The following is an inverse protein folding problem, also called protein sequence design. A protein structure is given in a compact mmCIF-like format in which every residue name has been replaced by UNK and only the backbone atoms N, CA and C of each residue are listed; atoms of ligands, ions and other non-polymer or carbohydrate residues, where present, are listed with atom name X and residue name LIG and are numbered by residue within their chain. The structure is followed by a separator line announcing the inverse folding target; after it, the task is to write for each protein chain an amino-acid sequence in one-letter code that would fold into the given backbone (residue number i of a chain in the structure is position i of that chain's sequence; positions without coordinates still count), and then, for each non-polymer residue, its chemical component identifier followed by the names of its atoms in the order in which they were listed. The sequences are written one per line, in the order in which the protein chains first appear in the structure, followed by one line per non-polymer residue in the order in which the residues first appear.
data_IF_500479345759
#
_entry.id   IF_500479345759
#
_cell.length_a   1.000
_cell.length_b   1.000
_cell.length_c   1.000
_cell.angle_alpha   90.00
_cell.angle_beta   90.00
_cell.angle_gamma   90.00
#
_symmetry.space_group_name_H-M   'P 1'
#
loop_
_entity.id
_entity.type
_entity.pdbx_description
1 polymer ?
#
# COMPACT_ATOMS: atom_id res chain seq x y z
N UNK A 1 -13.85 -17.68 -8.23
CA UNK A 1 -14.37 -19.37 -9.04
C UNK A 1 -13.76 -19.98 -7.73
N UNK A 2 -14.91 -20.64 -7.19
CA UNK A 2 -14.55 -21.23 -6.25
C UNK A 2 -13.47 -22.21 -5.64
N UNK A 3 -13.08 -22.46 -5.11
CA UNK A 3 -11.63 -23.46 -4.53
C UNK A 3 -11.91 -25.01 -4.68
N UNK A 4 -13.07 -25.80 -4.66
CA UNK A 4 -13.18 -26.86 -5.52
C UNK A 4 -13.25 -27.01 -6.94
N UNK A 5 -13.58 -25.52 -7.60
CA UNK A 5 -13.46 -25.71 -8.95
C UNK A 5 -11.72 -25.75 -9.90
N UNK A 6 -11.57 -25.33 -8.63
CA UNK A 6 -9.62 -25.02 -8.81
C UNK A 6 -8.82 -26.23 -8.70
N UNK A 7 -9.49 -26.99 -7.87
CA UNK A 7 -9.26 -28.55 -7.92
C UNK A 7 -10.13 -29.40 -8.62
N UNK A 8 -10.73 -29.17 -9.24
CA UNK A 8 -11.40 -30.48 -9.95
C UNK A 8 -10.54 -29.90 -11.03
N UNK A 9 -10.42 -28.85 -11.55
CA UNK A 9 -9.24 -28.53 -12.63
C UNK A 9 -8.07 -28.80 -12.91
N UNK A 10 -7.57 -29.06 -11.69
CA UNK A 10 -6.06 -29.52 -11.08
C UNK A 10 -5.89 -30.72 -11.26
N UNK A 11 -6.91 -31.46 -10.73
CA UNK A 11 -6.87 -32.80 -11.20
C UNK A 11 -7.27 -33.56 -12.47
N UNK A 12 -8.05 -32.73 -12.73
CA UNK A 12 -8.49 -33.25 -14.79
C UNK A 12 -7.14 -33.09 -15.37
N UNK A 13 -6.58 -32.02 -14.95
CA UNK A 13 -4.76 -31.98 -15.70
C UNK A 13 -3.65 -32.63 -14.99
N UNK A 14 -3.91 -33.67 -13.98
CA UNK A 14 -2.91 -34.48 -13.46
C UNK A 14 -1.58 -33.51 -12.54
N UNK A 15 -2.05 -32.37 -12.40
CA UNK A 15 -1.41 -31.16 -11.82
C UNK A 15 -0.72 -32.01 -10.38
N UNK A 16 0.63 -32.06 -9.87
CA UNK A 16 1.28 -32.14 -8.67
C UNK A 16 1.44 -31.02 -7.79
N UNK A 17 1.30 -31.14 -6.69
CA UNK A 17 1.48 -30.54 -5.84
C UNK A 17 1.62 -28.46 -5.90
N UNK A 18 3.00 -29.00 -7.03
CA UNK A 18 4.19 -27.67 -6.83
C UNK A 18 2.97 -26.91 -8.04
N UNK A 19 2.33 -27.32 -9.28
CA UNK A 19 1.71 -26.83 -10.19
C UNK A 19 0.10 -26.72 -9.77
N UNK A 20 -0.35 -27.11 -9.03
CA UNK A 20 -1.72 -27.09 -8.42
C UNK A 20 -1.03 -25.40 -7.46
N UNK A 21 -0.53 -25.50 -6.40
CA UNK A 21 -0.05 -24.24 -5.79
C UNK A 21 0.21 -22.92 -6.77
N UNK A 22 1.25 -23.16 -8.20
CA UNK A 22 1.49 -22.46 -9.13
C UNK A 22 0.18 -21.68 -9.43
N UNK A 23 -0.50 -22.96 -9.99
CA UNK A 23 -2.32 -22.21 -10.68
C UNK A 23 -3.06 -21.66 -9.85
N UNK A 24 -2.95 -21.65 -8.51
CA UNK A 24 -3.58 -21.12 -7.27
C UNK A 24 -2.48 -19.52 -7.17
N UNK A 25 -1.64 -19.24 -7.06
CA UNK A 25 -1.23 -18.48 -7.18
C UNK A 25 -1.76 -17.32 -8.53
N UNK A 26 -1.25 -18.41 -9.78
CA UNK A 26 -1.34 -16.95 -11.01
C UNK A 26 -3.24 -16.56 -11.05
N UNK A 27 -3.99 -17.70 -10.80
CA UNK A 27 -5.83 -17.08 -10.39
C UNK A 27 -5.74 -16.07 -9.61
N UNK A 28 -5.15 -15.75 -8.04
CA UNK A 28 -4.97 -14.91 -7.46
C UNK A 28 -4.78 -13.37 -7.82
N UNK A 29 -3.39 -13.65 -8.60
CA UNK A 29 -2.78 -12.70 -9.33
C UNK A 29 -3.88 -12.31 -10.84
N UNK A 30 -5.06 -13.24 -11.44
CA UNK A 30 -5.81 -12.48 -12.49
C UNK A 30 -6.97 -12.34 -11.23
N UNK A 31 -7.05 -12.04 -10.29
CA UNK A 31 -8.36 -11.41 -9.44
C UNK A 31 -7.51 -10.54 -8.72
N UNK A 32 -6.74 -10.30 -8.60
CA UNK A 32 -6.50 -9.60 -7.65
C UNK A 32 -6.72 -8.08 -8.06
N UNK A 33 -7.31 -7.30 -7.41
CA UNK A 33 -7.73 -5.77 -7.74
C UNK A 33 -9.43 -5.78 -8.04
N UNK A 34 -9.62 -7.08 -8.64
CA UNK A 34 -10.98 -6.87 -9.07
C UNK A 34 -12.54 -6.09 -7.64
N UNK A 35 -12.05 -6.61 -6.53
CA UNK A 35 -12.57 -5.69 -5.50
C UNK A 35 -12.95 -4.36 -5.62
N UNK A 36 -11.46 -3.59 -5.78
CA UNK A 36 -11.46 -2.14 -5.88
C UNK A 36 -12.28 -2.16 -7.39
N UNK A 37 -12.02 -2.55 -8.44
CA UNK A 37 -13.13 -2.42 -9.59
C UNK A 37 -14.38 -2.55 -9.62
N UNK A 38 -15.26 -2.81 -8.29
CA UNK A 38 -16.39 -3.67 -8.42
C UNK A 38 -17.28 -2.33 -7.09
N UNK A 39 -17.18 -1.31 -7.47
CA UNK A 39 -16.99 -0.67 -6.40
C UNK A 39 -18.02 1.06 -6.92
N UNK A 40 -18.85 1.60 -6.71
CA UNK A 40 -19.27 3.10 -6.57
C UNK A 40 -19.65 3.66 -5.61
N UNK A 41 -19.62 4.89 -5.75
CA UNK A 41 -20.39 6.36 -4.61
C UNK A 41 -21.24 6.28 -4.45
N UNK A 42 -21.80 6.22 -3.38
CA UNK A 42 -23.68 6.32 -3.19
C UNK A 42 -23.77 7.78 -2.75
N UNK A 43 -24.69 8.15 -3.18
CA UNK A 43 -25.22 9.36 -3.02
C UNK A 43 -25.35 10.22 -1.23
N UNK A 44 -25.07 9.62 -0.74
CA UNK A 44 -23.61 10.01 0.72
C UNK A 44 -22.45 9.98 0.91
N UNK A 45 -22.08 9.70 -0.34
CA UNK A 45 -20.77 10.27 -0.51
C UNK A 45 -19.87 8.82 0.18
N UNK A 46 -20.39 7.75 0.76
CA UNK A 46 -19.76 6.38 1.02
C UNK A 46 -19.57 5.83 -0.53
N UNK A 47 -18.74 4.65 -0.41
CA UNK A 47 -18.05 3.94 -1.64
C UNK A 47 -19.05 2.76 -0.76
N UNK A 48 -19.28 1.69 -1.82
CA UNK A 48 -20.38 0.49 -2.09
C UNK A 48 -19.90 -0.62 -2.96
N UNK A 49 -19.23 -2.03 -2.47
CA UNK A 49 -19.25 -3.11 -3.48
C UNK A 49 -20.74 -3.40 -3.90
N UNK A 50 -21.09 -4.33 -4.87
CA UNK A 50 -22.21 -4.32 -5.87
C UNK A 50 -22.74 -5.47 -4.89
N UNK A 51 -22.47 -5.78 -3.41
CA UNK A 51 -23.84 -6.47 -2.61
C UNK A 51 -23.49 -5.51 -1.65
N UNK A 52 -23.41 -4.43 -1.97
CA UNK A 52 -24.09 -2.91 -1.02
C UNK A 52 -23.25 -3.39 0.54
N UNK A 53 -21.97 -3.81 0.53
CA UNK A 53 -21.43 -3.54 1.48
C UNK A 53 -20.66 -2.68 1.64
N UNK A 54 -20.58 -1.57 2.74
CA UNK A 54 -19.92 -0.09 2.98
C UNK A 54 -18.43 -0.42 2.34
N UNK A 55 -17.80 -0.22 1.34
CA UNK A 55 -16.41 0.03 1.16
C UNK A 55 -15.66 1.17 1.46
N UNK A 56 -14.46 1.31 1.84
CA UNK A 56 -14.12 2.40 2.52
C UNK A 56 -12.61 2.95 1.53
N UNK A 57 -13.16 3.69 0.60
CA UNK A 57 -11.73 4.38 0.01
C UNK A 57 -11.25 5.27 0.87
N UNK A 58 -12.78 5.94 1.65
CA UNK A 58 -12.09 6.62 2.54
C UNK A 58 -12.01 6.80 3.64
N UNK A 59 -11.72 4.85 4.39
CA UNK A 59 -11.05 4.75 4.89
C UNK A 59 -9.98 5.03 6.15
N UNK A 60 -9.05 5.50 4.89
CA UNK A 60 -7.53 6.26 5.51
C UNK A 60 -8.09 6.78 6.31
N UNK A 61 -9.27 7.63 6.74
CA UNK A 61 -9.27 8.64 7.62
C UNK A 61 -10.09 8.08 8.43
N UNK A 62 -10.94 7.39 8.71
CA UNK A 62 -12.10 6.87 9.60
C UNK A 62 -11.23 5.77 10.06
N UNK A 63 -10.66 5.27 9.71
CA UNK A 63 -9.91 3.72 10.37
C UNK A 63 -8.55 4.14 10.36
N UNK A 64 -7.69 5.09 10.35
CA UNK A 64 -6.43 5.28 10.57
C UNK A 64 -6.34 6.22 11.58
N UNK A 65 -6.07 5.70 12.77
CA UNK A 65 -5.61 6.24 13.95
C UNK A 65 -5.19 7.91 13.98
N UNK A 66 -5.91 8.91 14.20
CA UNK A 66 -6.08 10.50 14.24
C UNK A 66 -4.11 10.84 14.04
N UNK A 67 -3.68 9.73 15.02
CA UNK A 67 -2.53 10.31 15.18
C UNK A 67 -1.04 9.78 13.97
N UNK A 68 -1.44 8.77 13.58
CA UNK A 68 -0.79 8.18 12.14
C UNK A 68 -1.12 9.21 11.57
N UNK A 69 -2.06 10.00 10.76
CA UNK A 69 -2.32 10.73 10.27
C UNK A 69 -1.46 12.06 10.50
N UNK A 70 -1.97 12.77 12.00
CA UNK A 70 -0.67 14.08 12.06
C UNK A 70 0.53 13.51 11.64
N UNK A 71 1.17 12.36 12.30
CA UNK A 71 2.76 12.54 12.39
C UNK A 71 2.99 12.32 10.07
N UNK A 72 2.24 11.85 9.34
CA UNK A 72 2.36 12.12 8.33
C UNK A 72 2.42 13.22 7.87
N UNK A 73 1.37 14.12 7.83
CA UNK A 73 1.61 15.23 7.53
C UNK A 73 2.75 16.40 8.10
N UNK A 74 2.81 16.27 9.26
CA UNK A 74 4.11 16.77 10.21
C UNK A 74 5.17 16.60 9.35
N UNK A 75 5.38 15.04 8.81
CA UNK A 75 6.40 14.91 7.95
C UNK A 75 6.46 15.44 6.97
N UNK A 76 5.55 15.61 5.76
CA UNK A 76 5.91 15.82 4.59
C UNK A 76 5.52 17.65 5.13
N UNK A 77 5.29 18.18 6.20
CA UNK A 77 5.40 19.94 6.12
C UNK A 77 7.07 20.29 6.83
N UNK A 78 7.61 19.37 7.41
CA UNK A 78 9.32 19.19 7.59
C UNK A 78 10.04 19.40 6.21
N UNK A 79 9.60 18.75 5.23
CA UNK A 79 10.02 18.76 4.22
C UNK A 79 10.21 20.11 3.36
N UNK A 80 10.75 20.93 2.93
CA UNK A 80 10.52 21.87 2.07
C UNK A 80 11.13 21.75 0.60
N UNK A 81 11.66 20.64 0.31
CA UNK A 81 12.69 20.27 -1.12
C UNK A 81 11.70 19.30 -1.86
N UNK A 82 10.85 19.33 -1.63
CA UNK A 82 9.82 18.21 -1.88
C UNK A 82 9.57 18.98 -3.48
N UNK A 83 9.43 18.23 -4.83
CA UNK A 83 8.67 19.30 -5.85
C UNK A 83 8.28 18.09 -6.72
N UNK A 84 8.24 16.86 -6.52
CA UNK A 84 7.57 15.72 -6.84
C UNK A 84 6.97 14.58 -5.76
N UNK A 85 5.70 14.30 -6.10
CA UNK A 85 5.13 13.43 -5.32
C UNK A 85 4.30 12.08 -5.92
N UNK A 86 4.33 11.18 -5.42
CA UNK A 86 3.33 9.74 -5.84
C UNK A 86 3.20 9.52 -4.37
N UNK A 87 1.77 9.34 -4.91
CA UNK A 87 0.95 8.42 -3.90
C UNK A 87 0.32 6.97 -4.65
N UNK A 88 0.68 5.94 -3.89
CA UNK A 88 0.28 4.89 -4.35
C UNK A 88 -0.49 4.12 -3.55
N UNK A 89 -1.28 3.92 -3.94
CA UNK A 89 -2.73 3.32 -3.28
C UNK A 89 -3.94 4.67 -2.87
N UNK A 90 -4.22 5.50 -3.96
CA UNK A 90 -4.44 7.04 -3.98
C UNK A 90 -5.98 7.19 -3.50
N UNK A 91 -6.76 5.84 -3.72
CA UNK A 91 -8.05 5.50 -3.66
C UNK A 91 -8.74 7.16 -4.40
N UNK A 92 -9.85 7.88 -3.67
CA UNK A 92 -10.60 8.68 -4.34
C UNK A 92 -9.87 9.98 -3.58
N UNK A 93 -8.56 10.02 -3.47
CA UNK A 93 -7.77 11.16 -3.46
C UNK A 93 -8.03 12.16 -2.69
N UNK A 94 -8.25 11.36 -1.01
CA UNK A 94 -8.23 12.54 -0.27
C UNK A 94 -7.15 13.19 0.27
N UNK A 95 -5.71 13.02 0.09
CA UNK A 95 -4.87 13.82 0.90
C UNK A 95 -4.77 14.80 -0.45
N UNK A 96 -4.74 14.89 -1.68
CA UNK A 96 -4.73 16.14 -2.51
C UNK A 96 -6.15 17.17 -2.41
N UNK A 97 -7.29 16.45 -2.21
CA UNK A 97 -8.20 17.01 -2.07
C UNK A 97 -8.34 17.57 -1.15
N UNK A 98 -8.05 17.11 0.13
CA UNK A 98 -8.83 17.72 1.63
C UNK A 98 -7.44 18.43 1.65
N UNK A 99 -6.03 18.64 1.28
CA UNK A 99 -4.89 18.91 1.97
C UNK A 99 -4.70 19.73 0.53
N UNK A 100 -4.87 20.24 0.16
CA UNK A 100 -4.83 20.88 -1.33
C UNK A 100 -3.95 21.98 -1.20
N UNK A 101 -3.38 22.42 0.10
CA UNK A 101 -2.25 23.64 0.49
C UNK A 101 -0.72 22.77 0.44
N UNK A 102 -0.90 21.30 0.13
CA UNK A 102 0.54 20.42 0.65
C UNK A 102 0.85 20.06 -0.65
N UNK A 103 0.09 20.12 -1.91
CA UNK A 103 0.26 19.37 -2.43
C UNK A 103 0.36 20.26 -4.08
N UNK A 104 -0.94 21.40 -3.98
CA UNK A 104 -0.97 22.12 -5.04
C UNK A 104 0.27 22.67 -6.15
N UNK A 105 1.56 23.26 -4.80
CA UNK A 105 3.01 23.68 -5.72
C UNK A 105 3.88 22.41 -5.90
N UNK A 106 3.31 21.16 -5.96
CA UNK A 106 3.93 20.24 -6.39
C UNK A 106 3.30 19.49 -7.67
N UNK A 107 4.60 18.76 -8.26
CA UNK A 107 4.00 17.97 -9.36
C UNK A 107 3.39 16.42 -8.98
N UNK A 108 2.13 16.63 -8.12
CA UNK A 108 1.26 15.23 -7.77
C UNK A 108 0.72 14.44 -8.59
N UNK A 109 1.22 12.90 -8.59
CA UNK A 109 0.66 11.52 -9.31
C UNK A 109 -0.26 11.16 -7.88
N UNK A 110 -1.14 10.75 -8.00
CA UNK A 110 -1.84 9.65 -7.35
C UNK A 110 -1.68 8.57 -8.39
N UNK A 111 -1.86 7.44 -7.96
CA UNK A 111 -1.97 5.84 -8.46
C UNK A 111 -2.48 4.74 -7.93
N UNK A 112 -3.51 4.17 -8.20
CA UNK A 112 -4.44 3.68 -7.26
C UNK A 112 -4.70 2.07 -8.67
N UNK A 113 -4.78 0.92 -8.18
CA UNK A 113 -5.72 -0.01 -8.90
C UNK A 113 -7.21 -0.26 -9.76
N UNK A 114 -7.99 0.61 -8.58
CA UNK A 114 -9.41 1.05 -8.59
C UNK A 114 -9.79 2.29 -9.41
N UNK A 115 -10.37 1.36 -10.44
CA UNK A 115 -10.63 2.44 -12.08
C UNK A 115 -11.44 3.35 -11.19
N UNK A 116 -12.91 3.27 -10.76
CA UNK A 116 -14.06 3.93 -10.28
C UNK A 116 -13.35 5.03 -9.26
N UNK A 117 -12.36 4.86 -8.43
CA UNK A 117 -11.76 5.76 -7.78
C UNK A 117 -10.86 6.69 -8.32
N UNK A 118 -10.27 6.37 -9.48
CA UNK A 118 -9.64 7.05 -10.28
C UNK A 118 -10.31 7.93 -11.31
N UNK A 119 -11.44 7.70 -11.48
CA UNK A 119 -12.43 8.32 -12.00
C UNK A 119 -12.65 9.62 -11.29
N UNK A 120 -13.60 8.93 -10.78
CA UNK A 120 -14.02 9.86 -9.22
C UNK A 120 -12.56 11.22 -9.15
N UNK A 121 -11.50 10.95 -8.94
CA UNK A 121 -10.27 11.45 -8.66
C UNK A 121 -10.35 12.65 -9.76
N UNK A 122 -10.33 12.63 -10.92
CA UNK A 122 -10.18 13.09 -12.40
C UNK A 122 -11.46 13.87 -12.39
N UNK A 123 -12.21 13.72 -11.91
CA UNK A 123 -13.53 14.76 -12.29
C UNK A 123 -13.62 15.54 -10.94
N UNK A 124 -13.09 15.48 -9.75
CA UNK A 124 -13.32 15.83 -8.29
C UNK A 124 -12.01 17.42 -8.11
N UNK A 125 -10.83 16.92 -9.06
CA UNK A 125 -9.74 17.56 -8.72
C UNK A 125 -8.96 18.01 -9.92
N UNK A 126 -7.96 18.86 -9.64
CA UNK A 126 -7.31 18.94 -11.16
C UNK A 126 -6.11 18.74 -10.94
N UNK A 127 -5.62 17.25 -10.17
CA UNK A 127 -4.69 16.71 -9.67
C UNK A 127 -4.32 15.72 -10.80
N UNK A 128 -3.09 14.84 -11.01
CA UNK A 128 -2.76 13.96 -12.10
C UNK A 128 -3.12 12.50 -11.25
N UNK A 129 -3.91 11.36 -11.89
CA UNK A 129 -4.51 10.46 -11.42
C UNK A 129 -4.21 9.24 -12.77
N UNK A 130 -3.49 7.90 -12.37
CA UNK A 130 -3.40 6.75 -13.37
C UNK A 130 -4.13 5.55 -12.70
N UNK A 131 -4.98 5.14 -13.34
CA UNK A 131 -5.28 3.69 -12.53
C UNK A 131 -4.19 2.56 -13.18
N UNK A 132 -3.62 2.31 -12.22
CA UNK A 132 -2.31 1.21 -12.75
C UNK A 132 -1.69 0.66 -11.83
N UNK A 133 -1.13 -0.99 -11.57
CA UNK A 133 -0.98 -1.80 -10.86
C UNK A 133 0.81 -0.87 -10.25
N UNK A 134 1.03 -0.33 -9.46
CA UNK A 134 2.29 -0.24 -9.25
C UNK A 134 3.28 -1.26 -9.21
N UNK A 135 3.36 -2.09 -8.77
CA UNK A 135 4.25 -3.31 -8.53
C UNK A 135 4.74 -3.67 -10.48
N UNK A 136 3.60 -3.94 -11.09
CA UNK A 136 3.77 -3.60 -12.76
C UNK A 136 4.26 -2.64 -13.28
N UNK A 137 3.83 -1.49 -13.10
CA UNK A 137 3.71 -0.57 -13.74
C UNK A 137 5.39 -0.11 -14.48
N UNK A 138 5.45 0.05 -16.02
CA UNK A 138 6.72 0.07 -16.11
C UNK A 138 6.87 1.88 -16.30
N UNK A 139 7.61 2.18 -15.35
CA UNK A 139 8.16 3.66 -15.24
C UNK A 139 9.51 3.91 -14.46
N UNK A 140 10.43 4.59 -15.21
CA UNK A 140 11.83 4.59 -14.67
C UNK A 140 11.81 6.35 -13.76
N UNK A 141 10.70 6.93 -13.64
CA UNK A 141 10.59 7.95 -12.92
C UNK A 141 10.93 8.22 -11.56
N UNK A 142 11.93 9.11 -11.24
CA UNK A 142 12.03 9.12 -9.60
C UNK A 142 11.05 10.55 -8.96
N UNK A 143 10.71 10.07 -7.48
CA UNK A 143 9.92 10.85 -7.17
C UNK A 143 10.76 11.05 -5.70
N UNK A 144 10.43 12.73 -5.60
CA UNK A 144 11.39 13.61 -4.54
C UNK A 144 10.58 12.78 -3.01
N UNK A 145 9.04 12.80 -2.97
CA UNK A 145 8.12 12.07 -2.00
C UNK A 145 7.46 10.72 -2.66
N UNK A 146 7.51 9.23 -1.95
CA UNK A 146 6.38 8.52 -2.63
C UNK A 146 6.00 8.52 -1.04
N UNK A 147 4.59 8.20 -1.17
CA UNK A 147 3.91 7.80 0.05
C UNK A 147 2.84 6.96 -0.28
N UNK A 148 2.13 5.95 0.96
CA UNK A 148 1.46 5.29 0.39
C UNK A 148 0.71 5.12 2.33
N UNK A 149 -0.62 4.61 2.02
CA UNK A 149 -1.80 4.52 3.54
C UNK A 149 -2.09 3.23 3.07
N UNK A 150 -2.17 2.31 3.86
CA UNK A 150 -3.13 1.14 3.87
C UNK A 150 -3.41 0.45 3.05
N UNK A 151 -2.09 0.09 2.05
CA UNK A 151 -2.12 -0.55 0.92
C UNK A 151 -1.04 -1.94 0.99
N UNK A 152 0.05 -1.65 1.63
CA UNK A 152 1.14 -2.99 1.35
C UNK A 152 0.62 -3.86 2.01
N UNK A 153 -0.12 -4.01 2.86
CA UNK A 153 -1.04 -5.59 3.50
C UNK A 153 -1.82 -5.82 2.70
N UNK A 154 -2.11 -5.37 1.72
CA UNK A 154 -3.18 -5.61 0.51
C UNK A 154 -2.53 -6.50 -0.76
N UNK A 155 -1.22 -6.12 -1.04
CA UNK A 155 -0.83 -5.99 -2.03
C UNK A 155 0.04 -7.41 -2.57
N UNK A 156 0.01 -8.18 -3.74
CA UNK A 156 -0.06 -9.74 -3.92
C UNK A 156 1.42 -9.97 -3.76
N UNK A 157 2.38 -9.32 -3.43
CA UNK A 157 3.58 -9.32 -3.66
C UNK A 157 4.48 -7.95 -2.95
N UNK A 158 4.70 -8.31 -1.37
CA UNK A 158 5.19 -7.13 -1.07
C UNK A 158 6.18 -6.36 -0.84
N UNK A 159 7.67 -7.74 -1.05
CA UNK A 159 9.08 -7.90 -1.33
C UNK A 159 8.98 -6.61 -2.45
N UNK A 160 8.17 -6.83 -3.51
CA UNK A 160 8.46 -6.51 -4.97
C UNK A 160 7.80 -4.77 -4.87
N UNK A 161 6.70 -4.76 -3.45
CA UNK A 161 6.50 -3.40 -3.70
C UNK A 161 6.96 -2.44 -3.24
N UNK A 162 8.18 -3.05 -1.60
CA UNK A 162 8.82 -2.40 -0.93
C UNK A 162 9.89 -2.17 -2.53
N UNK A 163 10.91 -2.92 -2.84
CA UNK A 163 11.82 -2.57 -3.80
C UNK A 163 11.44 -1.47 -4.55
N UNK A 164 10.32 -1.25 -5.16
CA UNK A 164 9.83 -0.38 -6.18
C UNK A 164 9.48 0.79 -5.33
N UNK A 165 9.26 1.04 -4.30
CA UNK A 165 8.96 1.90 -3.43
C UNK A 165 10.39 2.30 -3.60
N UNK A 166 11.48 1.81 -2.81
CA UNK A 166 13.31 2.47 -2.73
C UNK A 166 13.88 2.58 -4.18
N UNK A 167 13.58 1.98 -5.10
CA UNK A 167 14.27 2.42 -6.70
C UNK A 167 13.06 3.69 -7.47
N UNK A 168 12.61 4.22 -6.83
CA UNK A 168 11.76 5.19 -7.54
C UNK A 168 11.37 5.99 -6.11
N UNK A 169 12.48 6.26 -5.31
CA UNK A 169 12.09 7.18 -4.05
C UNK A 169 13.57 7.92 -4.10
N UNK A 170 13.79 9.21 -4.76
CA UNK A 170 14.58 9.83 -4.63
C UNK A 170 15.20 10.76 -3.11
N UNK A 171 14.25 11.00 -2.52
CA UNK A 171 14.77 11.43 -0.78
C UNK A 171 14.46 10.95 -0.13
N UNK A 172 12.21 10.66 -0.02
CA UNK A 172 11.62 10.70 1.09
C UNK A 172 10.72 9.62 0.67
N UNK A 173 10.24 8.67 1.65
CA UNK A 173 8.92 7.65 1.58
C UNK A 173 8.50 7.75 3.03
N UNK A 174 7.02 7.72 3.02
CA UNK A 174 6.29 7.51 3.73
C UNK A 174 5.03 6.09 3.87
N UNK A 175 5.65 4.65 4.50
CA UNK A 175 4.27 4.29 4.50
C UNK A 175 3.65 3.71 5.45
N UNK A 176 2.40 3.87 5.53
CA UNK A 176 2.02 3.45 6.86
C UNK A 176 0.44 1.77 6.41
N UNK A 177 0.69 1.03 6.73
CA UNK A 177 -0.69 -0.36 7.09
C UNK A 177 -0.91 -0.44 8.46
N UNK A 178 -2.59 -1.06 8.54
CA UNK A 178 -3.24 -1.09 9.01
C UNK A 178 -2.71 -2.48 9.92
N UNK A 179 -1.63 -3.14 9.47
CA UNK A 179 -1.80 -4.47 10.25
C UNK A 179 -0.26 -4.48 10.60
N UNK A 180 -0.10 -5.00 11.43
CA UNK A 180 1.16 -4.65 12.51
C UNK A 180 2.14 -5.07 12.36
N UNK A 181 2.93 -4.90 12.66
CA UNK A 181 4.33 -4.71 12.93
C UNK A 181 4.73 -6.06 13.54
N UNK A 182 5.38 -6.80 12.95
CA UNK A 182 5.56 -8.59 13.51
C UNK A 182 7.05 -8.68 13.39
N UNK A 183 8.39 -8.75 14.37
CA UNK A 183 9.22 -8.32 14.50
C UNK A 183 9.41 -10.02 14.62
N UNK A 184 8.84 -11.07 15.22
CA UNK A 184 9.39 -12.19 15.51
C UNK A 184 8.76 -12.85 13.85
N UNK A 185 8.20 -13.01 13.27
CA UNK A 185 8.02 -12.88 11.99
C UNK A 185 9.45 -13.02 10.94
N UNK A 186 10.08 -14.38 11.10
CA UNK A 186 11.04 -14.94 9.52
C UNK A 186 10.48 -14.16 8.33
N UNK A 187 9.61 -14.31 7.61
CA UNK A 187 8.80 -13.66 6.79
C UNK A 187 7.56 -13.18 6.84
N UNK A 188 6.40 -12.65 5.85
CA UNK A 188 5.19 -12.18 5.73
C UNK A 188 4.48 -13.41 5.65
N UNK A 189 3.66 -13.44 6.64
CA UNK A 189 2.34 -13.70 6.48
C UNK A 189 1.13 -13.15 5.79
N UNK A 190 0.80 -13.87 4.12
CA UNK A 190 0.25 -13.00 3.46
C UNK A 190 -1.72 -14.31 3.13
N UNK A 191 -2.16 -13.87 3.76
CA UNK A 191 -3.77 -14.44 3.88
C UNK A 191 -4.39 -13.61 2.51
N UNK A 192 -4.87 -14.81 1.71
CA UNK A 192 -6.03 -14.37 0.54
C UNK A 192 -7.54 -14.29 1.07
N UNK A 193 -7.87 -13.14 1.07
CA UNK A 193 -9.60 -13.16 1.12
C UNK A 193 -10.00 -13.28 -0.50
N UNK A 194 -10.65 -14.46 -0.41
CA UNK A 194 -11.32 -14.75 -1.24
C UNK A 194 -12.81 -14.36 -1.61
N UNK A 195 -13.22 -13.84 -0.15
CA UNK A 195 -14.44 -12.83 -0.73
C UNK A 195 -14.09 -11.45 -1.24
N UNK A 196 -12.92 -11.01 -0.99
CA UNK A 196 -12.88 -9.48 -1.22
C UNK A 196 -11.79 -9.50 -2.63
N UNK A 197 -11.32 -10.77 -2.95
CA UNK A 197 -10.25 -10.77 -4.20
C UNK A 197 -8.94 -9.99 -3.75
N UNK A 198 -8.38 -10.11 -2.44
CA UNK A 198 -7.51 -9.39 -1.85
C UNK A 198 -6.43 -9.84 -0.99
N UNK A 199 -5.63 -9.45 -0.43
CA UNK A 199 -4.69 -9.84 0.60
C UNK A 199 -4.56 -9.40 1.81
N UNK A 200 -4.59 -10.04 2.71
CA UNK A 200 -4.71 -9.20 4.10
C UNK A 200 -3.20 -9.72 4.89
N UNK A 201 -2.44 -9.26 4.59
CA UNK A 201 -1.02 -9.82 5.36
C UNK A 201 -0.65 -9.18 6.34
N UNK A 202 0.39 -10.16 7.75
CA UNK A 202 0.72 -9.15 8.34
C UNK A 202 2.28 -9.05 8.32
N UNK A 203 2.77 -8.41 8.60
CA UNK A 203 3.80 -7.80 7.61
C UNK A 203 5.33 -8.30 8.61
N UNK A 204 6.46 -8.86 8.47
CA UNK A 204 7.56 -9.19 9.11
C UNK A 204 8.44 -8.22 9.22
N UNK A 205 8.60 -6.90 9.99
CA UNK A 205 10.04 -6.20 10.18
C UNK A 205 10.64 -6.61 9.79
N UNK A 206 11.40 -7.80 10.31
CA UNK A 206 12.64 -8.56 9.70
C UNK A 206 13.16 -8.52 8.26
N UNK A 207 11.99 -9.15 7.69
CA UNK A 207 11.89 -8.65 5.93
C UNK A 207 11.71 -7.30 5.34
N UNK A 208 11.01 -6.80 5.68
CA UNK A 208 10.82 -5.30 5.66
C UNK A 208 12.50 -4.86 5.76
N UNK A 209 13.10 -4.88 6.60
CA UNK A 209 14.46 -4.58 6.76
C UNK A 209 15.39 -5.09 5.60
N UNK A 210 15.54 -6.64 5.36
CA UNK A 210 16.00 -7.70 4.60
C UNK A 210 16.18 -6.52 3.13
N UNK A 211 14.64 -6.38 2.71
CA UNK A 211 14.27 -5.91 1.04
C UNK A 211 15.10 -4.68 1.42
N UNK A 212 14.52 -3.50 2.32
CA UNK A 212 15.33 -2.55 2.31
C UNK A 212 16.95 -2.17 1.86
N UNK A 213 17.51 -3.11 2.91
CA UNK A 213 18.79 -3.18 2.86
C UNK A 213 18.97 -3.54 1.58
N UNK A 214 18.38 -4.98 0.96
CA UNK A 214 19.13 -5.34 -0.52
C UNK A 214 18.96 -4.14 -1.45
N UNK A 215 17.98 -3.66 -1.17
CA UNK A 215 17.93 -2.65 -2.34
C UNK A 215 19.03 -1.15 -1.95
N UNK A 216 20.08 -1.15 -1.36
CA UNK A 216 21.13 -0.55 -1.17
C UNK A 216 20.26 0.76 0.05
N UNK A 217 19.75 0.26 0.77
CA UNK A 217 19.42 1.57 1.69
C UNK A 217 20.12 1.26 2.76
N UNK A 218 21.26 2.00 3.33
CA UNK A 218 22.08 2.09 5.04
C UNK A 218 21.13 2.24 6.21
N UNK A 219 21.49 1.56 7.26
CA UNK A 219 20.52 1.26 8.11
C UNK A 219 20.00 2.84 8.73
N UNK A 220 20.34 3.47 8.66
CA UNK A 220 20.10 5.26 8.91
C UNK A 220 19.36 6.01 8.16
N UNK A 221 19.31 5.32 6.74
CA UNK A 221 18.44 6.18 6.34
C UNK A 221 17.10 5.67 6.02
N UNK A 222 16.66 4.90 7.17
CA UNK A 222 15.11 4.29 7.31
C UNK A 222 14.67 4.03 8.38
N UNK A 223 13.70 4.19 9.22
CA UNK A 223 12.82 3.56 10.05
C UNK A 223 11.97 2.53 9.95
N UNK A 224 11.32 2.23 10.69
CA UNK A 224 10.72 0.90 10.98
C UNK A 224 9.90 0.63 12.00
N UNK A 225 8.58 1.10 12.51
CA UNK A 225 7.75 1.25 14.15
C UNK A 225 6.85 0.90 13.81
N UNK A 226 6.25 0.28 15.06
CA UNK A 226 4.66 -0.23 15.08
C UNK A 226 4.28 1.70 15.52
N UNK A 227 2.77 1.58 15.44
CA UNK A 227 2.24 2.50 16.01
C UNK A 227 1.03 1.99 16.93
N UNK A 228 0.12 2.10 18.02
CA UNK A 228 -0.72 1.48 18.41
C UNK A 228 -1.12 3.15 19.21
N UNK A 229 -2.83 2.77 19.13
CA UNK A 229 -3.63 4.05 19.92
C UNK A 229 -2.71 5.21 19.80
N UNK A 230 -1.52 6.06 18.76
CA UNK A 230 -0.86 6.71 18.42
C UNK A 230 0.26 6.97 18.94
N UNK A 231 0.63 5.67 19.49
CA UNK A 231 2.03 6.13 20.39
C UNK A 231 2.66 5.09 19.30
N UNK A 232 4.09 5.40 18.87
CA UNK A 232 5.30 5.19 18.37
C UNK A 232 5.42 3.84 19.60
N UNK A 233 5.74 2.82 19.06
CA UNK A 233 6.78 1.55 19.72
C UNK A 233 7.59 1.65 19.21
N UNK A 234 8.44 1.28 20.14
CA UNK A 234 9.73 0.62 19.92
C UNK A 234 10.07 -0.70 20.02
N UNK A 235 8.92 -1.58 20.44
CA UNK A 235 8.88 -2.92 20.43
C UNK A 235 8.17 -3.78 19.91
N UNK A 236 8.37 -4.78 19.74
CA UNK A 236 7.72 -5.76 18.81
C UNK A 236 6.14 -6.19 19.52
N UNK A 237 5.55 -6.59 18.73
CA UNK A 237 3.79 -7.31 19.03
C UNK A 237 4.23 -8.32 18.67
N UNK A 238 3.29 -9.15 19.87
CA UNK A 238 2.98 -10.21 18.97
C UNK A 238 1.49 -10.87 18.31
N UNK A 239 2.02 -11.69 17.30
CA UNK A 239 0.71 -11.70 16.64
C UNK A 239 -0.91 -12.17 17.41
N UNK A 240 -1.28 -11.23 17.24
CA UNK A 240 -3.05 -11.41 18.11
C UNK A 240 -3.50 -9.68 18.40
N UNK A 241 -2.50 -8.85 18.78
CA UNK A 241 -3.09 -7.91 19.06
C UNK A 241 -3.63 -6.62 17.72
N UNK A 242 -5.44 -6.60 17.87
CA UNK A 242 -5.66 -5.67 16.79
C UNK A 242 -5.19 -4.22 16.56
N UNK A 243 -5.26 -3.37 15.95
CA UNK A 243 -5.07 -2.06 15.79
C UNK A 243 -4.05 -1.67 15.70
N UNK A 244 -2.57 -2.18 15.08
CA UNK A 244 -1.06 -1.71 15.51
C UNK A 244 -0.89 -1.34 13.88
N UNK A 245 -0.56 -0.18 13.49
CA UNK A 245 -0.45 0.16 12.30
C UNK A 245 1.04 0.12 12.20
N UNK A 246 1.92 -0.28 10.99
CA UNK A 246 3.16 -0.16 10.42
C UNK A 246 3.63 1.10 9.89
N UNK A 247 4.89 1.54 10.64
CA UNK A 247 5.07 2.63 9.91
C UNK A 247 6.24 2.81 9.63
N UNK A 248 6.81 2.74 7.98
CA UNK A 248 8.05 3.00 7.52
C UNK A 248 8.33 4.37 6.55
N UNK A 249 9.32 4.91 7.32
CA UNK A 249 9.52 6.25 6.68
C UNK A 249 11.38 5.76 6.04
N UNK A 250 11.49 6.68 4.95
CA UNK A 250 12.91 6.59 4.12
C UNK A 250 13.03 7.91 4.30
N UNK A 251 14.56 8.37 4.14
CA UNK A 251 15.19 9.49 4.20
C UNK A 251 16.46 9.24 3.72
N UNK A 252 16.66 9.25 2.39
CA UNK A 252 17.61 9.57 1.62
C UNK A 252 18.92 10.38 1.68
N UNK A 253 19.82 9.93 2.30
CA UNK A 253 21.24 10.74 2.53
C UNK A 253 21.34 11.84 0.60
N UNK A 254 21.39 12.85 1.06
CA UNK A 254 22.43 13.28 -0.08
C UNK A 254 23.47 12.47 -0.58
N UNK A 255 23.66 12.11 -1.61
CA UNK A 255 24.86 11.48 -2.42
C UNK A 255 25.40 12.97 -2.24
N UNK A 256 26.07 13.46 -1.83
CA UNK A 256 27.61 14.32 -1.24
C UNK A 256 28.80 13.83 -2.27
N UNK A 257 28.56 13.77 -3.57
CA UNK A 257 29.41 13.03 -4.62
C UNK A 257 30.71 13.94 -3.49
N UNK A 258 32.19 13.31 -3.16
CA UNK A 258 32.83 13.50 -2.83
C UNK A 258 33.90 13.94 -4.62
#
# INVERSE_FOLDING_TARGET
MKFSDIMKKAREKNLGRKGIKRRIKNIRKTEYGKYWQDVEKGTDGQWYAKDGTSFFYNGTVADMHPLTHEDFLNFIKSKDDIKTVLEVGCGDGFYPIKFKNLFENKEYLGLDIGEPAINFCKENSNFNFICDDFIKMESSKKYDLIFSHAVIDHVYDIDSFLSRIVTSCKKYAYISAYRGYFPDLEDHKMHYDNSRGTYRSNLSAKKIKEVLVTNELSQDEFSIKGQKDGILLDQPYSEGLTGISTIIKIERKSNSKK
#
